data_IF_547457162382
#
_entry.id   IF_547457162382
#
_cell.length_a   1.000
_cell.length_b   1.000
_cell.length_c   1.000
_cell.angle_alpha   90.00
_cell.angle_beta   90.00
_cell.angle_gamma   90.00
#
_symmetry.space_group_name_H-M   'P 1'
#
loop_
_entity.id
_entity.type
_entity.pdbx_description
1 polymer ?
#
# COMPACT_ATOMS: atom_id res chain seq x y z
N UNK A 1 -1.17 -7.72 16.27
CA UNK A 1 -1.55 -7.32 15.61
C UNK A 1 -2.09 -6.05 16.79
N UNK A 2 -1.98 -4.71 16.41
CA UNK A 2 -1.94 -3.74 16.99
C UNK A 2 -3.33 -2.61 16.45
N UNK A 3 -4.20 -2.94 17.17
CA UNK A 3 -5.74 -2.12 16.94
C UNK A 3 -5.24 -0.22 16.85
N UNK A 4 -5.53 0.46 16.10
CA UNK A 4 -5.61 1.57 15.43
C UNK A 4 -6.39 2.70 17.17
N UNK A 5 -6.58 3.74 16.96
CA UNK A 5 -7.25 4.59 17.66
C UNK A 5 -8.75 4.60 17.79
N UNK A 6 -9.42 3.71 16.80
CA UNK A 6 -11.09 3.86 16.50
C UNK A 6 -11.31 2.03 16.79
N UNK A 7 -9.97 1.40 17.42
CA UNK A 7 -10.02 -0.22 17.43
C UNK A 7 -10.05 -1.27 16.45
N UNK A 8 -9.97 -0.33 14.79
CA UNK A 8 -9.86 -1.14 13.98
C UNK A 8 -8.54 -1.48 14.07
N UNK A 9 -8.23 -3.40 13.98
CA UNK A 9 -7.20 -4.08 13.63
C UNK A 9 -6.14 -3.61 11.92
N UNK A 10 -6.88 -2.90 11.07
CA UNK A 10 -6.54 -2.44 9.88
C UNK A 10 -6.93 -0.81 9.40
N UNK A 11 -6.10 -0.16 9.22
CA UNK A 11 -6.16 0.84 9.37
C UNK A 11 -6.22 1.66 7.26
N UNK A 12 -7.24 2.33 6.90
CA UNK A 12 -7.34 2.43 5.31
C UNK A 12 -5.70 2.67 5.42
N UNK A 13 -5.70 2.52 3.69
CA UNK A 13 -4.74 3.28 3.21
C UNK A 13 -4.95 4.82 2.45
N UNK A 14 -5.51 5.72 2.87
CA UNK A 14 -5.89 6.56 2.62
C UNK A 14 -5.20 8.20 2.94
N UNK A 15 -5.19 9.09 2.24
CA UNK A 15 -4.62 10.04 3.06
C UNK A 15 -5.37 11.06 2.37
N UNK A 16 -5.69 12.22 3.36
CA UNK A 16 -6.43 13.51 2.90
C UNK A 16 -6.02 14.74 3.39
N UNK A 17 -6.48 16.24 2.28
CA UNK A 17 -5.93 17.21 2.85
C UNK A 17 -6.97 18.12 2.65
N UNK A 18 -7.32 19.00 4.03
CA UNK A 18 -8.55 19.84 4.45
C UNK A 18 -7.89 21.03 4.03
N UNK A 19 -8.10 22.63 4.46
CA UNK A 19 -7.61 23.80 4.71
C UNK A 19 -6.38 23.94 5.86
N UNK A 20 -6.70 22.84 6.85
CA UNK A 20 -6.25 23.34 8.48
C UNK A 20 -5.28 22.28 8.65
N UNK A 21 -5.76 20.66 8.01
CA UNK A 21 -4.98 19.84 8.62
C UNK A 21 -5.48 18.38 7.29
N UNK A 22 -4.28 17.67 7.52
CA UNK A 22 -3.70 16.45 6.82
C UNK A 22 -4.61 15.31 7.50
N UNK A 23 -5.56 14.51 7.06
CA UNK A 23 -6.01 13.18 7.57
C UNK A 23 -5.06 12.12 6.91
N UNK A 24 -5.69 10.83 7.91
CA UNK A 24 -4.90 9.88 7.40
C UNK A 24 -6.01 8.45 7.95
N UNK A 25 -5.70 7.67 7.10
CA UNK A 25 -6.47 6.09 7.27
C UNK A 25 -7.95 6.45 7.45
N UNK A 26 -8.90 5.82 8.50
CA UNK A 26 -10.23 6.14 8.31
C UNK A 26 -11.28 7.91 8.38
N UNK A 27 -10.31 8.75 8.72
CA UNK A 27 -10.84 10.09 8.78
C UNK A 27 -10.48 10.48 7.23
N UNK A 28 -9.26 10.30 6.59
CA UNK A 28 -9.76 10.22 5.36
C UNK A 28 -10.61 9.91 4.27
N UNK A 29 -10.69 8.34 4.53
CA UNK A 29 -11.43 7.68 3.81
C UNK A 29 -12.96 8.16 4.01
N UNK A 30 -13.53 8.92 5.26
CA UNK A 30 -15.16 9.08 5.41
C UNK A 30 -15.29 10.35 4.78
N UNK A 31 -14.38 11.14 4.59
CA UNK A 31 -14.47 12.41 3.91
C UNK A 31 -14.29 12.47 2.18
N UNK A 32 -13.76 10.95 1.81
CA UNK A 32 -14.05 10.77 0.47
C UNK A 32 -14.70 11.49 -0.55
N UNK A 33 -16.09 10.78 0.03
CA UNK A 33 -17.37 11.71 -1.09
C UNK A 33 -17.32 12.92 -0.77
N UNK A 34 -16.74 13.76 -0.03
CA UNK A 34 -16.69 15.14 0.31
C UNK A 34 -16.24 15.92 -0.72
N UNK A 35 -14.91 15.69 -0.38
CA UNK A 35 -13.30 16.45 -1.26
C UNK A 35 -12.95 14.68 -1.97
N UNK A 36 -13.71 14.76 -3.17
CA UNK A 36 -12.70 13.44 -3.98
C UNK A 36 -11.46 13.63 -4.14
N UNK A 37 -11.18 15.06 -5.05
CA UNK A 37 -10.23 15.37 -5.43
C UNK A 37 -8.59 15.67 -4.75
N UNK A 38 -9.03 15.83 -3.50
CA UNK A 38 -8.59 16.32 -2.16
C UNK A 38 -7.74 14.47 -1.27
N UNK A 39 -8.72 13.84 -1.54
CA UNK A 39 -8.62 12.13 -0.98
C UNK A 39 -7.70 11.26 -1.85
N UNK A 40 -6.00 11.37 -1.31
CA UNK A 40 -5.78 10.22 -2.23
C UNK A 40 -5.73 9.21 -1.35
N UNK A 41 -5.65 7.83 -2.45
CA UNK A 41 -5.42 6.65 -1.91
C UNK A 41 -5.42 5.62 -3.25
N UNK A 42 -5.04 4.26 -3.15
CA UNK A 42 -4.46 3.44 -4.25
C UNK A 42 -3.38 3.66 -4.69
N UNK A 43 -2.30 4.42 -4.12
CA UNK A 43 -0.90 4.71 -4.68
C UNK A 43 0.18 4.08 -4.21
N UNK A 44 -0.32 2.80 -3.31
CA UNK A 44 0.13 1.56 -3.89
C UNK A 44 0.44 1.31 -5.36
N UNK A 45 -0.50 1.61 -6.48
CA UNK A 45 -0.67 0.96 -7.71
C UNK A 45 0.21 2.33 -8.17
N UNK A 46 0.58 3.19 -7.86
CA UNK A 46 1.93 4.26 -8.60
C UNK A 46 2.97 4.20 -8.16
N UNK A 47 3.23 3.45 -7.02
CA UNK A 47 4.86 3.79 -6.09
C UNK A 47 5.72 2.75 -7.08
N UNK A 48 6.51 3.43 -7.41
CA UNK A 48 8.23 3.20 -8.26
C UNK A 48 7.71 2.71 -9.75
N UNK A 49 6.76 3.36 -10.02
CA UNK A 49 6.41 2.99 -11.54
C UNK A 49 6.90 4.84 -12.37
N UNK A 50 6.73 4.72 -13.71
CA UNK A 50 7.14 5.66 -14.53
C UNK A 50 5.19 5.88 -15.09
N UNK A 51 5.22 7.50 -15.37
CA UNK A 51 4.21 8.25 -15.69
C UNK A 51 3.21 7.46 -17.18
N UNK A 52 4.07 7.32 -17.62
CA UNK A 52 4.12 6.33 -19.01
C UNK A 52 3.89 5.15 -18.92
N UNK A 53 3.77 4.19 -17.77
CA UNK A 53 3.46 2.88 -18.20
C UNK A 53 2.08 3.09 -18.33
N UNK A 54 1.36 1.91 -19.02
CA UNK A 54 0.37 2.05 -19.44
C UNK A 54 -0.81 1.63 -18.42
N UNK A 55 -0.42 1.23 -17.23
CA UNK A 55 -1.26 0.72 -16.03
C UNK A 55 -1.20 2.05 -15.01
N UNK A 56 -0.63 3.54 -15.22
CA UNK A 56 -0.34 4.34 -14.43
C UNK A 56 -1.46 5.57 -15.43
N UNK A 57 -1.43 5.25 -16.46
CA UNK A 57 -2.66 5.36 -17.97
C UNK A 57 -3.61 5.56 -17.72
N UNK A 58 -3.77 4.10 -17.33
CA UNK A 58 -5.36 3.18 -17.23
C UNK A 58 -6.11 4.06 -15.60
N UNK A 59 -5.21 4.09 -14.64
CA UNK A 59 -5.38 4.34 -13.22
C UNK A 59 -5.30 5.83 -13.31
N UNK A 60 -4.92 6.38 -14.34
CA UNK A 60 -5.09 8.25 -14.22
C UNK A 60 -6.67 8.08 -14.41
N UNK A 61 -7.61 7.64 -15.43
CA UNK A 61 -8.88 7.54 -15.59
C UNK A 61 -9.99 7.29 -14.69
N UNK A 62 -9.67 6.69 -14.13
CA UNK A 62 -10.47 5.83 -12.36
C UNK A 62 -10.20 6.40 -11.70
N UNK A 63 -9.26 7.57 -11.40
CA UNK A 63 -8.70 8.22 -10.03
C UNK A 63 -9.56 9.65 -9.85
N UNK A 64 -10.19 9.97 -8.75
CA UNK A 64 -10.80 11.16 -8.81
C UNK A 64 -9.65 12.19 -8.40
N UNK A 65 -8.13 12.22 -8.19
CA UNK A 65 -7.42 13.71 -8.02
C UNK A 65 -6.42 13.39 -9.38
N UNK A 66 -5.91 14.73 -9.18
CA UNK A 66 -4.61 14.56 -10.62
C UNK A 66 -3.67 14.14 -10.39
N UNK A 67 -3.02 13.45 -11.66
CA UNK A 67 -1.73 12.83 -11.82
C UNK A 67 -1.04 13.37 -12.47
N UNK A 68 0.04 13.85 -12.03
CA UNK A 68 1.29 14.95 -13.30
C UNK A 68 2.27 14.48 -13.46
N UNK A 69 3.13 14.36 -14.46
CA UNK A 69 4.21 14.01 -15.07
C UNK A 69 5.66 14.88 -14.34
N UNK A 70 6.62 14.30 -13.57
CA UNK A 70 7.59 15.02 -12.79
C UNK A 70 8.54 13.77 -13.08
N UNK A 71 9.37 14.59 -13.83
CA UNK A 71 11.08 13.73 -14.09
C UNK A 71 10.53 12.43 -14.69
N UNK A 72 9.46 12.49 -14.99
CA UNK A 72 9.27 10.94 -15.81
C UNK A 72 8.56 9.76 -14.75
N UNK A 73 8.27 10.34 -13.95
CA UNK A 73 7.34 9.64 -12.62
C UNK A 73 6.05 10.44 -12.22
N UNK A 74 5.02 9.93 -11.98
CA UNK A 74 3.79 10.02 -11.40
C UNK A 74 4.01 10.42 -9.97
N UNK A 75 3.20 11.90 -10.44
CA UNK A 75 2.61 12.69 -9.04
C UNK A 75 1.83 13.10 -8.92
N UNK A 76 0.79 13.22 -6.64
CA UNK A 76 -0.25 13.51 -6.91
C UNK A 76 -0.26 15.04 -6.88
N UNK A 77 -0.99 15.75 -7.80
CA UNK A 77 -1.32 17.00 -7.57
C UNK A 77 -2.41 17.72 -6.69
N UNK A 78 -2.72 18.80 -5.83
CA UNK A 78 -3.50 18.78 -4.96
C UNK A 78 -3.43 20.33 -4.30
N UNK A 79 -4.31 20.74 -3.30
CA UNK A 79 -3.87 21.76 -2.32
C UNK A 79 -3.48 21.41 -1.28
N UNK A 80 -2.63 22.14 -0.93
CA UNK A 80 -1.81 22.15 0.87
C UNK A 80 -2.04 23.02 1.22
N UNK A 81 -3.48 23.74 2.51
CA UNK A 81 -2.90 24.83 2.85
C UNK A 81 -3.19 25.55 2.12
N UNK A 82 -3.75 25.86 0.52
CA UNK A 82 -4.14 27.29 0.01
C UNK A 82 -3.02 26.79 -1.12
N UNK A 83 -2.09 26.34 -1.18
CA UNK A 83 -1.27 26.17 -2.25
C UNK A 83 -1.02 25.28 -3.09
N UNK A 84 -0.83 24.57 -4.41
CA UNK A 84 -0.52 23.40 -5.08
C UNK A 84 0.75 22.58 -4.56
N UNK A 85 0.45 21.98 -4.26
CA UNK A 85 1.57 21.02 -4.14
C UNK A 85 1.56 19.84 -5.22
N UNK A 86 2.68 19.45 -5.65
CA UNK A 86 3.22 17.75 -5.88
C UNK A 86 3.49 16.98 -5.21
N UNK A 87 2.89 15.69 -4.87
CA UNK A 87 3.26 14.96 -4.08
C UNK A 87 3.70 13.38 -4.56
N UNK A 88 5.15 12.89 -4.20
CA UNK A 88 5.42 11.75 -4.99
C UNK A 88 4.38 10.62 -4.19
N UNK A 89 4.59 9.53 -4.79
CA UNK A 89 3.76 7.98 -4.14
C UNK A 89 4.46 7.23 -2.63
N UNK A 90 5.73 8.06 -2.95
CA UNK A 90 6.57 7.81 -1.19
C UNK A 90 6.05 8.50 -0.68
N UNK A 91 5.88 9.86 -0.51
CA UNK A 91 5.75 10.82 0.33
C UNK A 91 4.14 10.31 0.79
N UNK A 92 3.18 10.18 0.12
CA UNK A 92 1.76 10.10 0.49
C UNK A 92 2.00 8.22 1.74
N UNK A 93 2.98 7.41 0.49
CA UNK A 93 2.89 6.31 1.37
C UNK A 93 3.30 6.27 3.04
N UNK A 94 4.61 7.70 2.52
CA UNK A 94 4.88 7.64 4.05
C UNK A 94 4.19 8.32 5.25
N UNK A 95 3.07 8.71 4.45
CA UNK A 95 2.01 9.43 5.68
C UNK A 95 1.11 8.57 6.06
N UNK A 96 0.72 6.98 5.25
CA UNK A 96 0.16 5.89 6.03
C UNK A 96 1.24 5.10 6.90
N UNK A 97 2.56 4.99 6.41
CA UNK A 97 3.37 4.33 7.42
C UNK A 97 3.76 5.51 8.88
N UNK A 98 3.68 6.75 8.84
CA UNK A 98 3.30 7.33 9.97
C UNK A 98 2.46 7.21 10.69
N UNK A 99 1.50 7.06 10.26
CA UNK A 99 0.30 6.56 11.23
C UNK A 99 0.46 5.38 11.77
N UNK A 100 0.84 4.28 11.02
CA UNK A 100 1.11 2.98 11.57
C UNK A 100 2.18 3.43 12.86
N UNK A 101 3.43 3.74 12.29
CA UNK A 101 4.73 3.87 13.22
C UNK A 101 3.80 4.68 14.60
N UNK A 102 2.94 5.92 14.46
CA UNK A 102 1.99 6.42 15.44
C UNK A 102 0.51 5.73 16.43
N UNK A 103 0.31 4.73 15.83
CA UNK A 103 -0.81 3.34 16.37
C UNK A 103 0.45 2.79 17.18
N UNK A 104 1.64 2.04 16.84
CA UNK A 104 2.49 1.47 17.59
C UNK A 104 2.92 1.83 18.67
N UNK A 105 3.58 2.98 18.56
CA UNK A 105 4.23 4.10 19.28
C UNK A 105 3.19 4.21 20.60
N UNK A 106 2.05 4.86 20.13
CA UNK A 106 0.72 4.62 21.13
C UNK A 106 0.65 3.87 22.05
N UNK A 107 0.74 2.45 21.39
CA UNK A 107 0.45 1.46 22.06
C UNK A 107 1.42 1.02 23.16
N UNK A 108 2.59 1.01 22.54
CA UNK A 108 3.88 0.47 23.22
C UNK A 108 4.67 1.33 24.16
N UNK A 109 3.88 2.57 24.17
CA UNK A 109 4.58 3.79 25.26
C UNK A 109 6.00 4.01 25.13
N UNK A 110 6.45 4.24 23.44
CA UNK A 110 7.88 4.54 23.47
C UNK A 110 7.77 4.44 21.49
N UNK A 111 8.76 5.47 21.39
CA UNK A 111 9.44 5.96 20.12
C UNK A 111 9.68 4.20 19.53
N UNK A 112 9.02 4.00 18.01
CA UNK A 112 9.34 3.25 17.21
C UNK A 112 10.44 3.44 16.08
N UNK A 113 11.70 3.14 15.94
CA UNK A 113 12.77 3.56 14.84
C UNK A 113 12.73 2.11 13.84
N UNK A 114 12.26 1.24 14.40
CA UNK A 114 12.94 0.15 13.08
C UNK A 114 11.48 -0.29 12.92
N UNK A 115 11.47 -1.11 11.98
CA UNK A 115 10.08 -1.75 10.73
C UNK A 115 10.71 -2.83 10.02
N UNK A 116 9.68 -4.15 9.89
CA UNK A 116 9.86 -4.71 8.83
C UNK A 116 8.76 -4.16 7.52
N UNK A 117 8.81 -4.32 6.57
CA UNK A 117 7.94 -3.86 5.48
C UNK A 117 7.31 -4.64 4.44
N UNK A 118 6.57 -4.92 4.29
CA UNK A 118 6.09 -5.94 3.26
C UNK A 118 5.66 -5.84 1.59
N UNK A 119 5.96 -6.15 0.79
CA UNK A 119 5.75 -5.75 -0.45
C UNK A 119 4.73 -7.30 -1.50
N UNK A 120 4.31 -7.04 -2.64
CA UNK A 120 3.80 -7.85 -3.57
C UNK A 120 5.39 -8.64 -3.31
N UNK A 121 5.10 -9.86 -4.05
CA UNK A 121 6.27 -10.62 -4.88
C UNK A 121 6.86 -10.33 -6.23
N UNK A 122 5.66 -9.90 -6.84
CA UNK A 122 6.30 -9.11 -8.27
C UNK A 122 6.34 -7.68 -8.23
N UNK A 123 7.06 -7.19 -7.08
CA UNK A 123 7.40 -5.81 -7.14
C UNK A 123 8.76 -5.63 -7.25
N UNK A 124 9.26 -5.28 -8.45
CA UNK A 124 10.57 -4.95 -9.09
C UNK A 124 11.59 -3.92 -8.41
N UNK A 125 12.72 -3.77 -8.62
CA UNK A 125 13.65 -3.11 -7.25
C UNK A 125 13.49 -1.82 -7.41
N UNK A 126 12.72 -1.35 -8.24
CA UNK A 126 12.26 0.26 -8.21
C UNK A 126 11.06 -0.04 -7.04
N UNK A 127 10.22 -0.47 -7.44
CA UNK A 127 8.88 -0.32 -6.24
C UNK A 127 9.04 -1.02 -4.92
N UNK A 128 10.65 -1.87 -4.60
CA UNK A 128 10.99 -1.96 -3.72
C UNK A 128 11.60 -1.13 -2.56
N UNK A 129 12.48 -0.23 -3.93
CA UNK A 129 13.20 0.90 -3.16
C UNK A 129 12.40 1.80 -3.02
N UNK A 130 11.31 2.56 -3.73
CA UNK A 130 10.58 3.11 -3.29
C UNK A 130 9.75 3.13 -2.06
N UNK A 131 8.81 1.56 -2.05
CA UNK A 131 8.52 1.56 -0.49
C UNK A 131 9.59 1.54 0.70
N UNK A 132 10.58 0.99 0.53
CA UNK A 132 11.69 1.65 1.60
C UNK A 132 11.98 2.88 1.87
N UNK A 133 11.92 3.79 0.68
CA UNK A 133 12.10 5.13 0.99
C UNK A 133 11.10 5.86 1.59
N UNK A 134 9.24 5.70 1.02
CA UNK A 134 8.86 5.84 1.93
C UNK A 134 8.85 5.53 3.51
N UNK A 135 9.04 4.43 3.70
CA UNK A 135 9.21 4.07 5.09
C UNK A 135 10.39 5.17 5.77
N UNK A 136 11.29 5.27 4.84
CA UNK A 136 12.34 6.15 5.46
C UNK A 136 12.09 7.88 6.04
N UNK A 137 11.35 8.20 4.71
CA UNK A 137 10.37 9.47 5.08
C UNK A 137 9.47 9.61 6.40
N UNK A 138 9.25 8.11 6.82
CA UNK A 138 8.34 8.15 7.66
C UNK A 138 9.10 8.15 9.20
N UNK A 139 10.34 8.52 9.09
CA UNK A 139 11.49 8.17 10.48
C UNK A 139 11.40 6.72 10.55
N UNK A 140 11.34 5.65 9.73
CA UNK A 140 11.48 4.12 10.05
C UNK A 140 12.60 3.44 9.04
N UNK A 141 14.06 2.95 10.20
CA UNK A 141 14.81 2.54 9.46
C UNK A 141 14.29 0.85 9.21
N UNK A 142 14.40 0.89 7.96
CA UNK A 142 13.61 -0.82 6.94
C UNK A 142 14.88 -1.47 7.22
N UNK A 143 14.36 -2.46 8.22
CA UNK A 143 15.60 -3.48 8.37
C UNK A 143 15.31 -4.76 7.67
N UNK A 144 14.58 -5.12 6.79
CA UNK A 144 13.96 -6.18 5.45
C UNK A 144 12.48 -5.36 5.21
N UNK A 145 12.76 -5.28 3.81
CA UNK A 145 11.38 -5.77 2.67
C UNK A 145 11.61 -7.22 2.43
N UNK A 146 10.26 -7.64 3.12
CA UNK A 146 9.39 -9.23 3.31
C UNK A 146 8.39 -9.51 1.80
N UNK A 147 8.66 -10.48 0.79
CA UNK A 147 7.51 -10.12 0.64
C UNK A 147 5.95 -10.51 1.20
N UNK A 148 5.06 -10.47 0.69
CA UNK A 148 3.44 -10.39 1.72
C UNK A 148 3.42 -11.70 1.44
N UNK A 149 3.29 -12.31 0.66
CA UNK A 149 3.01 -14.27 0.38
C UNK A 149 4.17 -15.09 1.72
N UNK A 150 5.58 -14.44 1.45
CA UNK A 150 6.45 -15.17 2.41
C UNK A 150 6.21 -14.61 3.86
N UNK A 151 5.55 -13.40 4.16
CA UNK A 151 5.06 -13.10 5.69
C UNK A 151 4.06 -13.98 5.83
N UNK A 152 2.86 -13.87 4.89
CA UNK A 152 1.59 -14.68 4.98
C UNK A 152 2.40 -16.42 5.44
N UNK A 153 3.59 -16.93 4.82
CA UNK A 153 4.07 -18.22 5.37
C UNK A 153 4.75 -18.38 6.53
N UNK A 154 5.24 -16.99 6.87
CA UNK A 154 5.95 -17.43 7.91
C UNK A 154 4.59 -17.46 9.03
N UNK A 155 3.51 -16.71 8.60
CA UNK A 155 1.99 -16.86 9.81
C UNK A 155 1.66 -18.14 10.14
N UNK A 156 1.57 -18.74 8.82
CA UNK A 156 1.22 -20.04 8.41
C UNK A 156 1.77 -21.04 9.68
N UNK A 157 3.25 -21.14 9.30
CA UNK A 157 4.09 -22.24 9.15
C UNK A 157 5.08 -22.12 10.24
N UNK A 158 5.22 -20.76 11.22
CA UNK A 158 5.99 -20.42 12.06
C UNK A 158 6.46 -21.86 13.49
N UNK A 159 5.31 -22.58 13.38
CA UNK A 159 5.38 -24.10 14.63
C UNK A 159 5.60 -25.23 13.89
N UNK A 160 5.72 -25.14 12.14
CA UNK A 160 5.54 -26.60 11.36
C UNK A 160 7.14 -27.63 11.34
N UNK A 161 6.80 -28.22 11.52
CA UNK A 161 8.28 -29.03 12.09
C UNK A 161 8.74 -30.06 10.94
N UNK A 162 7.57 -30.81 10.48
CA UNK A 162 7.53 -31.63 8.95
C UNK A 162 7.65 -30.49 7.92
N UNK A 163 8.51 -31.18 6.49
CA UNK A 163 8.55 -30.91 5.16
C UNK A 163 7.24 -30.74 4.18
N UNK A 164 6.73 -29.53 4.02
CA UNK A 164 5.12 -29.20 3.25
C UNK A 164 5.55 -28.10 2.05
N UNK A 165 4.81 -28.65 1.14
CA UNK A 165 4.78 -27.45 0.36
C UNK A 165 3.13 -26.65 0.38
N UNK A 166 3.16 -25.31 0.44
CA UNK A 166 2.53 -24.56 0.80
C UNK A 166 2.20 -23.54 -0.43
N UNK A 167 0.82 -23.69 -0.66
CA UNK A 167 1.02 -22.48 -1.43
C UNK A 167 0.08 -21.39 -1.03
N UNK A 168 0.57 -20.33 -1.37
CA UNK A 168 -0.14 -18.61 -0.45
C UNK A 168 -1.14 -17.99 -2.04
N UNK A 169 -2.42 -17.82 -1.59
CA UNK A 169 -3.36 -17.46 -2.76
C UNK A 169 -3.08 -15.96 -1.58
N UNK A 170 -3.19 -14.52 -2.36
CA UNK A 170 -3.39 -13.58 -2.02
C UNK A 170 -4.10 -12.72 -2.67
N UNK A 171 -5.29 -12.57 -2.74
CA UNK A 171 -6.20 -11.72 -3.51
C UNK A 171 -6.50 -10.12 -3.07
N UNK A 172 -5.50 -9.46 -3.12
CA UNK A 172 -6.40 -7.92 -2.00
C UNK A 172 -6.75 -6.64 -3.30
N UNK A 173 -6.54 -5.44 -2.57
CA UNK A 173 -7.60 -4.43 -3.02
C UNK A 173 -7.47 -4.07 -4.35
N UNK A 174 -5.82 -4.41 -4.55
CA UNK A 174 -5.04 -3.92 -6.38
C UNK A 174 -4.40 -4.52 -6.47
N UNK A 175 -3.74 -5.49 -5.68
CA UNK A 175 -2.97 -6.90 -6.17
C UNK A 175 -2.66 -8.08 -6.15
N UNK A 176 -2.76 -9.04 -6.97
CA UNK A 176 -3.08 -10.57 -6.41
C UNK A 176 -1.68 -11.37 -6.94
N UNK A 177 -1.43 -12.15 -6.01
CA UNK A 177 0.03 -12.80 -5.87
C UNK A 177 -0.86 -14.32 -5.84
N UNK A 178 0.18 -15.42 -6.09
CA UNK A 178 0.28 -16.62 -6.12
C UNK A 178 1.54 -17.12 -5.92
N UNK A 179 2.02 -17.68 -4.83
CA UNK A 179 3.25 -17.79 -4.54
C UNK A 179 3.47 -19.74 -4.06
N UNK A 180 3.89 -20.48 -4.10
CA UNK A 180 4.27 -21.71 -4.17
C UNK A 180 5.48 -21.97 -2.99
N UNK A 181 5.56 -21.88 -1.72
CA UNK A 181 6.91 -22.08 -0.66
C UNK A 181 7.09 -23.46 -0.45
N UNK A 182 8.16 -23.98 -0.13
CA UNK A 182 8.34 -25.51 0.85
C UNK A 182 8.64 -24.43 2.30
N UNK A 183 8.00 -25.40 3.21
CA UNK A 183 8.25 -25.14 4.56
C UNK A 183 9.08 -26.20 5.24
N UNK A 184 10.31 -26.22 5.73
CA UNK A 184 11.13 -27.52 6.29
C UNK A 184 12.01 -26.86 7.67
N UNK A 185 11.45 -27.59 8.57
CA UNK A 185 12.33 -26.76 10.13
C UNK A 185 12.51 -25.18 10.13
N UNK A 186 11.54 -24.26 10.08
CA UNK A 186 11.32 -23.10 9.96
C UNK A 186 12.14 -22.08 8.49
N UNK A 187 12.51 -23.15 8.01
CA UNK A 187 13.21 -22.61 6.49
C UNK A 187 12.28 -22.25 5.32
N UNK A 188 11.97 -21.23 4.68
CA UNK A 188 10.90 -20.81 3.52
C UNK A 188 12.05 -20.93 2.72
N UNK A 189 11.52 -21.47 2.01
CA UNK A 189 12.05 -21.25 0.00
C UNK A 189 10.72 -21.01 -0.65
N UNK A 190 10.80 -20.21 -1.41
CA UNK A 190 9.96 -19.86 -2.77
C UNK A 190 10.42 -20.45 -3.60
N UNK A 191 8.92 -21.39 -3.68
CA UNK A 191 9.63 -22.55 -5.26
C UNK A 191 9.15 -21.64 -7.03
N UNK A 192 8.39 -20.99 -6.42
CA UNK A 192 8.06 -20.05 -7.37
C UNK A 192 6.31 -19.44 -7.12
N UNK A 193 6.56 -18.54 -8.07
CA UNK A 193 5.72 -17.21 -8.23
C UNK A 193 4.70 -16.80 -9.26
N UNK A 194 3.82 -16.37 -9.30
CA UNK A 194 2.68 -16.06 -10.44
C UNK A 194 1.94 -15.18 -9.76
N UNK A 195 1.82 -14.02 -10.52
CA UNK A 195 0.46 -12.61 -10.29
C UNK A 195 0.29 -12.22 -11.02
N UNK A 196 -0.73 -10.60 -10.46
CA UNK A 196 -0.83 -9.62 -11.48
C UNK A 196 -1.17 -8.73 -10.16
N UNK A 197 0.08 -7.88 -10.80
CA UNK A 197 0.10 -5.97 -9.83
C UNK A 197 -1.02 -5.21 -10.30
N UNK A 198 -2.08 -4.93 -10.61
CA UNK A 198 -3.23 -4.40 -10.82
C UNK A 198 -4.40 -5.19 -11.35
N UNK A 199 -4.43 -5.93 -10.03
CA UNK A 199 -5.99 -6.65 -9.84
C UNK A 199 -6.64 -7.01 -8.50
N UNK A 200 -7.16 -6.55 -8.69
CA UNK A 200 -7.99 -7.00 -6.90
C UNK A 200 -9.36 -6.34 -6.87
N UNK A 201 -9.64 -6.18 -5.55
CA UNK A 201 -10.96 -5.74 -5.06
C UNK A 201 -11.72 -4.48 -5.91
N UNK A 202 -10.61 -3.19 -5.99
CA UNK A 202 -11.23 -2.17 -6.70
C UNK A 202 -11.34 -2.47 -8.22
N UNK A 203 -10.68 -3.63 -8.65
CA UNK A 203 -11.40 -3.66 -10.27
C UNK A 203 -12.76 -4.30 -10.42
N UNK A 204 -12.51 -4.84 -9.32
CA UNK A 204 -14.00 -5.82 -8.85
C UNK A 204 -15.41 -4.43 -8.81
N UNK A 205 -15.09 -3.33 -8.51
CA UNK A 205 -15.84 -2.91 -7.54
C UNK A 205 -15.92 -2.02 -8.82
N UNK A 206 -14.74 -1.27 -9.59
CA UNK A 206 -15.63 -0.73 -10.84
C UNK A 206 -16.01 -1.19 -11.89
N UNK A 207 -16.15 -2.80 -11.85
CA UNK A 207 -16.87 -3.68 -12.84
C UNK A 207 -18.41 -3.19 -12.43
N UNK A 208 -18.87 -3.54 -11.13
CA UNK A 208 -19.94 -2.52 -10.88
C UNK A 208 -20.65 -1.55 -10.52
N UNK A 209 -19.86 -0.55 -10.64
CA UNK A 209 -19.69 0.60 -10.46
C UNK A 209 -20.21 0.86 -12.37
N UNK A 210 -19.59 0.52 -13.41
CA UNK A 210 -19.85 0.67 -14.60
C UNK A 210 -21.07 0.33 -15.06
N UNK A 211 -21.25 -0.58 -14.55
CA UNK A 211 -23.41 -1.31 -14.69
C UNK A 211 -23.84 -0.83 -14.23
N UNK A 212 -23.82 0.07 -13.09
CA UNK A 212 -24.54 0.75 -12.54
C UNK A 212 -25.14 2.03 -13.36
N UNK A 213 -23.67 2.85 -13.43
CA UNK A 213 -23.03 3.96 -14.56
C UNK A 213 -24.27 4.15 -15.83
N UNK A 214 -24.15 2.67 -16.09
CA UNK A 214 -25.14 2.52 -17.66
C UNK A 214 -27.03 2.14 -17.25
N UNK A 215 -27.12 2.14 -16.59
CA UNK A 215 -28.59 2.11 -16.48
C UNK A 215 -29.13 3.49 -16.02
#
# INVERSE_FOLDING_TARGET
IIPNDQGNRITPSYVAFTDDERLVGEAAKNQATIQPTQTIFDVKRLIGRKFEDSTVQKDKKLLPYELVNQDGKPYVQLKVQGEMKKLSPEEVSAMVLSKMKETAETYLGKEVKHAVVTVPAYFNDAQRQATADAATIAGLKVIRIINEPTAAAIAYGLDAKDERNVLVYDLGGGTFDVTLLTIDNGIFEVLATAGDTHLGGEDFDQKVMEHFIKI
#
